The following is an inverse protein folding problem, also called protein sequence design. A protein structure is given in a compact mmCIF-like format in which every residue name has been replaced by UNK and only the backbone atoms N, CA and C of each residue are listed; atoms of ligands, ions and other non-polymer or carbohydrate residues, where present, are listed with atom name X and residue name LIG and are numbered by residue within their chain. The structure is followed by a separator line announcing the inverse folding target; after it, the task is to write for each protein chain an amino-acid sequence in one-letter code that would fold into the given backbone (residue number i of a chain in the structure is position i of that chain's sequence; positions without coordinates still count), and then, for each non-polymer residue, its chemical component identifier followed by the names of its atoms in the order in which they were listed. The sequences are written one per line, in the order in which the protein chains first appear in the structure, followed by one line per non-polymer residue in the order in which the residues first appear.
data_IF_546253395211
#
_entry.id   IF_546253395211
#
_cell.length_a   1.000
_cell.length_b   1.000
_cell.length_c   1.000
_cell.angle_alpha   90.00
_cell.angle_beta   90.00
_cell.angle_gamma   90.00
#
_symmetry.space_group_name_H-M   'P 1'
#
loop_
_entity.id
_entity.type
_entity.pdbx_description
1 polymer ?
#
# COMPACT_ATOMS: atom_id res chain seq x y z
N UNK A 1 16.38 12.67 -13.44
CA UNK A 1 15.75 12.27 -12.19
C UNK A 1 14.91 10.88 -12.61
N UNK A 2 15.46 9.57 -12.20
CA UNK A 2 14.83 8.61 -12.39
C UNK A 2 13.51 7.90 -12.59
N UNK A 3 12.41 7.75 -13.54
CA UNK A 3 11.37 7.21 -13.52
C UNK A 3 11.11 5.85 -12.17
N UNK A 4 10.47 6.35 -11.04
CA UNK A 4 10.23 5.65 -10.16
C UNK A 4 8.53 4.56 -10.67
N UNK A 5 8.89 3.50 -10.65
CA UNK A 5 7.57 2.28 -10.99
C UNK A 5 7.27 1.77 -9.60
N UNK A 6 5.85 1.44 -9.27
CA UNK A 6 5.41 0.51 -8.04
C UNK A 6 4.56 -0.88 -8.91
N UNK A 7 5.52 -2.03 -8.94
CA UNK A 7 4.91 -2.78 -9.94
C UNK A 7 3.89 -3.75 -8.74
N UNK A 8 4.00 -3.41 -7.65
CA UNK A 8 2.99 -4.52 -7.14
C UNK A 8 2.14 -3.78 -6.27
N UNK A 9 1.98 -2.34 -7.39
CA UNK A 9 0.56 -1.37 -6.36
C UNK A 9 -0.43 -1.16 -6.32
N UNK A 10 -1.07 -2.99 -7.14
CA UNK A 10 -2.17 -3.87 -7.31
C UNK A 10 -2.50 -4.51 -6.54
N UNK A 11 -1.90 -5.01 -5.82
CA UNK A 11 -1.20 -6.72 -5.35
C UNK A 11 -1.68 -6.57 -3.65
N UNK A 12 -2.21 -6.87 -3.02
CA UNK A 12 -2.37 -7.25 -1.42
C UNK A 12 -1.49 -7.31 -0.79
N UNK A 13 -0.82 -7.33 0.50
CA UNK A 13 0.14 -7.56 1.38
C UNK A 13 0.10 -9.28 1.53
N UNK A 14 -0.96 -9.51 1.34
CA UNK A 14 -1.28 -11.43 2.34
C UNK A 14 -0.99 -12.02 0.46
N UNK A 15 -1.31 -11.35 -0.38
CA UNK A 15 -0.89 -12.15 -1.54
C UNK A 15 0.32 -12.58 -2.03
N UNK A 16 0.96 -11.23 -1.84
CA UNK A 16 2.62 -10.37 -1.91
C UNK A 16 3.21 -12.04 -0.89
N UNK A 17 3.00 -12.11 -0.10
CA UNK A 17 3.47 -12.59 1.47
C UNK A 17 3.38 -14.20 1.26
N UNK A 18 2.00 -14.66 0.33
CA UNK A 18 1.25 -15.79 -0.04
C UNK A 18 2.38 -16.67 -1.09
N UNK A 19 2.60 -16.01 -2.40
CA UNK A 19 3.44 -15.88 -3.38
C UNK A 19 4.71 -16.36 -3.17
N UNK A 20 5.69 -15.52 -1.83
CA UNK A 20 7.01 -15.84 -1.46
C UNK A 20 6.72 -16.92 -0.78
N UNK A 21 5.84 -17.30 0.17
CA UNK A 21 6.17 -18.48 0.57
C UNK A 21 5.77 -19.89 -0.55
N UNK A 22 4.66 -20.04 -1.09
CA UNK A 22 4.79 -21.01 -1.99
C UNK A 22 5.81 -21.13 -3.03
N UNK A 23 6.92 -20.36 -3.43
CA UNK A 23 8.42 -20.13 -3.91
C UNK A 23 8.83 -20.30 -3.08
N UNK A 24 9.06 -20.40 -1.92
CA UNK A 24 9.83 -20.58 -0.92
C UNK A 24 11.54 -19.40 -1.10
N UNK A 25 10.69 -18.36 -1.37
CA UNK A 25 11.65 -17.42 -1.26
C UNK A 25 12.16 -16.52 0.19
N UNK A 26 13.39 -15.91 0.43
CA UNK A 26 13.71 -15.68 1.44
C UNK A 26 13.15 -14.57 1.85
N UNK A 27 11.94 -14.10 3.04
CA UNK A 27 11.95 -12.78 3.31
C UNK A 27 11.82 -12.69 4.64
N UNK A 28 11.74 -11.19 4.81
CA UNK A 28 11.85 -11.26 6.91
C UNK A 28 9.92 -10.58 6.90
N UNK A 29 9.59 -11.51 8.05
CA UNK A 29 8.72 -11.00 8.64
C UNK A 29 8.77 -10.22 10.23
N UNK A 30 10.12 -10.56 10.57
CA UNK A 30 10.61 -9.43 11.71
C UNK A 30 10.11 -8.48 11.34
N UNK A 31 9.22 -7.67 12.27
CA UNK A 31 9.32 -5.88 12.57
C UNK A 31 10.10 -5.35 13.65
N UNK A 32 10.33 -4.55 13.17
CA UNK A 32 11.46 -3.00 13.78
C UNK A 32 10.71 -2.96 14.99
N UNK A 33 11.91 -2.42 15.97
CA UNK A 33 11.07 -2.84 17.81
C UNK A 33 10.60 -1.55 17.96
N UNK A 34 10.76 0.09 16.98
CA UNK A 34 10.16 1.15 16.61
C UNK A 34 8.88 0.88 16.24
N UNK A 35 8.69 0.18 15.40
CA UNK A 35 7.48 0.07 14.07
C UNK A 35 5.98 -0.07 15.04
N UNK A 36 5.87 -0.51 16.25
CA UNK A 36 4.15 -0.14 16.87
C UNK A 36 4.24 1.26 17.03
N UNK A 37 4.99 1.87 17.83
CA UNK A 37 5.41 3.31 17.95
C UNK A 37 4.62 4.32 16.69
N UNK A 38 4.84 3.82 15.37
CA UNK A 38 4.54 4.36 14.45
C UNK A 38 3.10 5.09 13.95
N UNK A 39 2.95 6.14 13.63
CA UNK A 39 0.92 6.52 13.41
C UNK A 39 0.66 5.39 12.39
N UNK A 40 1.70 5.22 11.07
CA UNK A 40 1.16 4.18 10.62
C UNK A 40 0.39 3.17 11.08
N UNK A 41 0.49 2.64 12.02
CA UNK A 41 -0.22 1.61 12.48
C UNK A 41 -1.90 1.67 12.30
N UNK A 42 -2.41 2.68 12.92
CA UNK A 42 -3.32 3.43 13.26
C UNK A 42 -4.73 3.35 11.71
N UNK A 43 -4.02 3.80 10.89
CA UNK A 43 -4.50 3.87 9.37
C UNK A 43 -4.63 2.40 8.66
N UNK A 44 -3.17 1.46 9.29
CA UNK A 44 -3.64 -0.01 8.54
C UNK A 44 -4.27 -0.79 9.35
N UNK A 45 -4.97 -0.12 10.96
CA UNK A 45 -6.03 -0.91 12.04
C UNK A 45 -7.10 -0.79 10.75
N UNK A 46 -7.29 0.52 10.69
CA UNK A 46 -8.88 0.80 10.13
C UNK A 46 -8.73 0.15 8.57
N UNK A 47 -7.63 0.52 7.70
CA UNK A 47 -8.15 -0.32 6.43
C UNK A 47 -8.24 -2.37 6.51
N UNK A 48 -7.95 -2.67 7.16
CA UNK A 48 -8.10 -3.84 8.08
C UNK A 48 -9.58 -4.18 8.20
N UNK A 49 -10.21 -3.76 9.05
CA UNK A 49 -11.41 -2.67 9.65
C UNK A 49 -12.42 -3.06 8.47
N UNK A 50 -11.76 -1.69 7.27
CA UNK A 50 -12.79 -1.91 5.91
C UNK A 50 -12.64 -2.71 5.28
N UNK A 51 -11.06 -3.92 5.28
CA UNK A 51 -11.46 -4.97 4.11
C UNK A 51 -12.58 -6.01 4.51
N UNK A 52 -12.23 -6.25 6.06
CA UNK A 52 -12.84 -7.08 6.70
C UNK A 52 -14.53 -6.74 5.91
N UNK A 53 -14.90 -5.50 6.26
CA UNK A 53 -16.53 -5.14 5.85
C UNK A 53 -16.71 -5.69 4.00
N UNK A 54 -15.81 -4.92 3.74
CA UNK A 54 -15.98 -5.22 2.25
C UNK A 54 -14.15 -5.07 1.20
N UNK A 55 -14.24 -6.83 1.49
CA UNK A 55 -12.82 -6.87 0.19
C UNK A 55 -12.34 -5.98 -0.74
N UNK A 56 -13.41 -5.48 -1.44
CA UNK A 56 -12.55 -4.44 -2.33
C UNK A 56 -12.25 -3.14 -1.92
N UNK A 57 -12.36 -2.98 -0.58
CA UNK A 57 -12.23 -1.57 0.57
C UNK A 57 -10.95 -1.17 -0.38
N UNK A 58 -9.77 -1.43 -0.08
CA UNK A 58 -8.53 -1.00 -0.55
C UNK A 58 -8.31 -0.65 -1.72
N UNK A 59 -8.54 -1.89 -3.02
CA UNK A 59 -8.24 -1.33 -3.73
C UNK A 59 -9.26 -0.34 -4.72
N UNK A 60 -10.44 0.21 -3.99
CA UNK A 60 -11.59 1.29 -4.63
C UNK A 60 -10.62 2.52 -3.90
N UNK A 61 -9.78 2.47 -2.60
CA UNK A 61 -9.80 3.90 -2.21
C UNK A 61 -8.51 3.93 -2.99
N UNK A 62 -8.07 2.81 -3.39
CA UNK A 62 -6.32 2.97 -4.28
C UNK A 62 -7.07 3.82 -5.80
N UNK A 63 -8.18 3.33 -6.52
CA UNK A 63 -8.64 3.65 -7.42
C UNK A 63 -8.81 5.29 -7.09
N UNK A 64 -10.04 5.62 -6.15
CA UNK A 64 -10.83 6.62 -5.75
C UNK A 64 -9.27 7.65 -5.40
N UNK A 65 -8.52 7.57 -4.86
CA UNK A 65 -7.24 8.15 -4.54
C UNK A 65 -6.60 9.26 -6.02
N UNK A 66 -6.83 8.07 -6.60
CA UNK A 66 -5.95 8.74 -8.50
C UNK A 66 -6.74 9.42 -9.13
N UNK A 67 -8.19 9.15 -8.52
CA UNK A 67 -9.58 10.49 -9.54
C UNK A 67 -8.91 11.82 -8.71
N UNK A 68 -8.96 11.61 -7.14
CA UNK A 68 -8.36 13.32 -6.45
C UNK A 68 -7.73 14.04 -7.09
N UNK A 69 -8.31 15.02 -7.27
CA UNK A 69 -6.84 16.12 -7.31
C UNK A 69 -7.11 16.90 -6.04
N UNK A 70 -5.91 16.31 -5.46
CA UNK A 70 -5.51 17.58 -4.39
C UNK A 70 -4.87 18.43 -5.48
N UNK A 71 -6.09 19.47 -4.92
CA UNK A 71 -4.84 20.40 -5.64
C UNK A 71 -4.46 21.34 -4.53
N UNK A 72 -2.63 21.51 -5.04
CA UNK A 72 -1.98 22.78 -4.68
C UNK A 72 -1.45 23.10 -3.61
N UNK A 73 -0.45 22.02 -2.87
CA UNK A 73 -0.31 22.46 -1.55
C UNK A 73 1.00 21.77 -1.39
N UNK A 74 1.47 20.58 -2.19
CA UNK A 74 2.37 19.65 -2.16
C UNK A 74 3.17 20.05 -3.73
N UNK A 75 4.45 20.68 -4.44
CA UNK A 75 4.68 20.51 -5.86
C UNK A 75 5.18 18.97 -5.81
N UNK A 76 4.26 18.23 -6.24
CA UNK A 76 4.03 16.60 -7.19
C UNK A 76 4.73 17.07 -8.55
N UNK A 77 6.24 17.23 -8.84
CA UNK A 77 6.70 17.03 -10.06
C UNK A 77 6.26 15.25 -10.51
N UNK A 78 5.74 15.47 -11.28
CA UNK A 78 5.19 14.11 -12.23
C UNK A 78 3.99 12.86 -11.52
N UNK A 79 3.62 13.01 -11.64
CA UNK A 79 2.63 12.08 -11.28
C UNK A 79 2.18 11.27 -12.72
N UNK A 80 3.22 11.07 -13.02
CA UNK A 80 3.09 10.05 -14.24
C UNK A 80 1.52 8.74 -14.19
N UNK A 81 0.90 8.62 -14.87
CA UNK A 81 -0.33 8.30 -15.19
C UNK A 81 0.31 6.91 -15.54
N UNK A 82 0.13 5.55 -15.29
CA UNK A 82 0.35 4.56 -15.63
C UNK A 82 -0.76 4.25 -16.14
#
# INVERSE_FOLDING_TARGET
PVPRLKPLRHSYEKEIVLYAHFLGLPYASAECLYAPQAFRGLPRGLLKELEATRSSSVAALGHSSRALRVASLVASKGLVAC
#
